data_IF_780582467518
#
_entry.id   IF_780582467518
#
_cell.length_a   1.000
_cell.length_b   1.000
_cell.length_c   1.000
_cell.angle_alpha   90.00
_cell.angle_beta   90.00
_cell.angle_gamma   90.00
#
_symmetry.space_group_name_H-M   'P 1'
#
loop_
_entity.id
_entity.type
_entity.pdbx_description
1 polymer ?
#
# COMPACT_ATOMS: atom_id res chain seq x y z
N UNK A 1 26.83 -15.47 6.88
CA UNK A 1 25.28 -14.83 7.97
C UNK A 1 25.11 -14.01 8.02
N UNK A 2 24.02 -13.02 7.94
CA UNK A 2 23.99 -11.66 8.27
C UNK A 2 23.42 -11.37 9.42
N UNK A 3 23.99 -10.04 10.40
CA UNK A 3 23.47 -10.30 11.37
C UNK A 3 22.36 -9.54 11.51
N UNK A 4 21.49 -9.84 12.47
CA UNK A 4 19.79 -8.68 12.51
C UNK A 4 19.73 -7.60 12.29
N UNK A 5 20.09 -6.91 12.47
CA UNK A 5 20.25 -5.37 12.81
C UNK A 5 21.36 -4.91 13.51
N UNK A 6 21.33 -3.54 12.38
CA UNK A 6 22.08 -2.63 12.64
C UNK A 6 21.32 -1.17 13.05
N UNK A 7 20.85 -1.28 14.24
CA UNK A 7 20.36 0.39 14.42
C UNK A 7 21.29 1.49 14.86
N UNK A 8 21.15 2.44 14.56
CA UNK A 8 21.45 4.10 14.06
C UNK A 8 20.61 5.01 14.37
N UNK A 9 18.98 4.41 14.56
CA UNK A 9 17.91 6.08 14.71
C UNK A 9 18.38 6.68 15.49
N UNK A 10 17.69 7.85 15.25
CA UNK A 10 18.12 9.40 16.07
C UNK A 10 19.64 9.50 16.47
N UNK A 11 20.52 8.80 16.28
CA UNK A 11 22.33 8.98 16.18
C UNK A 11 22.38 10.28 15.20
N UNK A 12 22.83 11.32 15.30
CA UNK A 12 23.65 11.95 14.18
C UNK A 12 24.69 11.97 13.48
N UNK A 13 24.94 11.27 12.02
CA UNK A 13 25.71 10.95 11.41
C UNK A 13 26.71 11.85 10.83
N UNK A 14 27.70 12.52 11.39
CA UNK A 14 28.52 13.38 10.56
C UNK A 14 29.56 13.00 9.65
N UNK A 15 29.92 13.23 8.63
CA UNK A 15 31.28 12.99 7.43
C UNK A 15 31.94 11.75 8.06
N UNK A 16 32.83 12.24 9.08
CA UNK A 16 33.86 11.22 10.17
C UNK A 16 33.41 9.97 10.42
N UNK A 17 31.76 9.74 10.92
CA UNK A 17 31.54 8.97 11.11
C UNK A 17 31.41 7.68 10.04
N UNK A 18 31.47 8.16 8.86
CA UNK A 18 31.35 7.36 7.83
C UNK A 18 32.01 6.68 7.74
N UNK A 19 33.42 6.74 8.01
CA UNK A 19 34.74 6.00 7.88
C UNK A 19 34.39 4.86 9.20
N UNK A 20 34.15 4.77 10.05
CA UNK A 20 33.92 4.24 10.92
C UNK A 20 32.50 3.49 10.92
N UNK A 21 31.68 2.99 9.85
CA UNK A 21 30.61 2.69 9.39
C UNK A 21 31.44 1.75 8.33
N UNK A 22 32.08 2.47 7.16
CA UNK A 22 32.96 1.82 6.14
C UNK A 22 33.67 0.33 6.74
N UNK A 23 34.04 0.53 7.84
CA UNK A 23 35.08 -0.34 8.19
C UNK A 23 34.20 -1.84 9.01
N UNK A 24 32.81 -1.42 9.23
CA UNK A 24 31.94 -2.00 9.89
C UNK A 24 31.62 -2.87 8.62
N UNK A 25 30.51 -2.30 7.88
CA UNK A 25 30.04 -2.45 6.78
C UNK A 25 30.81 -3.34 5.52
N UNK A 26 32.08 -3.11 5.96
CA UNK A 26 32.76 -4.24 5.10
C UNK A 26 33.20 -5.64 5.51
N UNK A 27 33.26 -5.61 6.67
CA UNK A 27 33.23 -6.59 7.52
C UNK A 27 31.66 -7.72 8.26
N UNK A 28 30.67 -6.74 8.16
CA UNK A 28 29.57 -7.56 8.55
C UNK A 28 27.98 -7.48 7.46
N UNK A 29 27.90 -7.92 6.94
CA UNK A 29 26.41 -7.92 6.71
C UNK A 29 24.98 -7.88 7.46
N UNK A 30 24.09 -7.12 6.96
CA UNK A 30 22.87 -6.85 7.96
C UNK A 30 22.13 -7.14 7.23
N UNK A 31 20.73 -8.34 8.03
CA UNK A 31 19.56 -8.20 7.17
C UNK A 31 18.72 -6.75 7.55
N UNK A 32 18.70 -5.94 8.27
CA UNK A 32 18.45 -4.58 8.49
C UNK A 32 19.45 -3.62 9.03
N UNK A 33 19.50 -2.33 8.14
CA UNK A 33 19.98 -1.02 8.86
C UNK A 33 18.97 -0.10 9.06
N UNK A 34 18.88 0.74 10.14
CA UNK A 34 17.97 1.79 10.13
C UNK A 34 18.75 2.59 10.54
N UNK A 35 18.83 3.94 9.88
CA UNK A 35 19.13 5.17 9.96
C UNK A 35 18.70 6.12 9.17
N UNK A 36 17.07 5.80 10.63
CA UNK A 36 16.17 6.85 10.96
C UNK A 36 16.34 8.10 11.58
N UNK A 37 16.31 9.33 11.08
CA UNK A 37 16.27 10.25 11.98
C UNK A 37 17.74 10.93 12.01
N UNK A 38 18.70 10.33 11.56
CA UNK A 38 20.36 10.52 11.74
C UNK A 38 20.89 11.56 11.07
N UNK A 39 20.22 12.59 10.22
CA UNK A 39 20.20 13.96 9.57
C UNK A 39 21.71 13.60 8.64
N UNK A 40 21.03 12.76 7.91
CA UNK A 40 21.72 12.19 6.82
C UNK A 40 21.97 13.46 5.72
N UNK A 41 22.94 14.18 5.77
CA UNK A 41 23.16 15.14 4.20
C UNK A 41 23.45 14.78 2.62
N UNK A 42 23.40 15.29 1.90
CA UNK A 42 23.75 14.51 0.80
C UNK A 42 25.32 14.34 0.49
N UNK A 43 26.02 14.81 1.58
CA UNK A 43 27.51 14.59 1.38
C UNK A 43 27.39 12.47 2.16
N UNK A 44 27.15 12.86 3.29
CA UNK A 44 27.16 11.28 4.15
C UNK A 44 25.87 10.14 3.46
N UNK A 45 25.33 11.13 3.02
CA UNK A 45 24.01 9.61 2.20
C UNK A 45 24.66 9.11 0.86
N UNK A 46 25.86 9.99 0.43
CA UNK A 46 26.42 9.52 -0.84
C UNK A 46 27.46 8.55 -0.57
N UNK A 47 28.23 8.73 0.71
CA UNK A 47 29.14 7.74 1.09
C UNK A 47 28.23 6.28 1.63
N UNK A 48 27.34 6.54 2.36
CA UNK A 48 26.48 5.68 3.33
C UNK A 48 26.12 4.74 2.52
N UNK A 49 25.09 5.36 0.97
CA UNK A 49 24.63 4.26 -0.05
C UNK A 49 25.81 3.68 -1.03
N UNK A 50 26.80 4.52 -1.39
CA UNK A 50 27.87 3.87 -1.99
C UNK A 50 28.36 2.42 -1.30
N UNK A 51 28.39 2.75 0.29
CA UNK A 51 28.78 1.28 0.91
C UNK A 51 28.14 0.17 1.26
N UNK A 52 26.56 1.00 0.79
CA UNK A 52 25.17 -0.28 0.88
C UNK A 52 25.84 -0.82 -0.86
N UNK A 53 25.78 -0.10 -1.25
CA UNK A 53 25.89 -0.66 -3.00
C UNK A 53 26.92 -1.59 -3.03
N UNK A 54 28.36 -1.18 -2.39
CA UNK A 54 29.30 -1.67 -2.75
C UNK A 54 29.53 -2.96 -1.57
N UNK A 55 29.24 -3.30 -0.91
CA UNK A 55 29.29 -4.42 0.67
C UNK A 55 27.97 -5.13 0.05
N UNK A 56 26.90 -5.00 -0.37
CA UNK A 56 25.31 -5.10 -0.79
C UNK A 56 25.12 -5.92 0.87
N UNK A 57 25.08 -5.02 2.00
CA UNK A 57 25.40 -4.90 3.68
C UNK A 57 23.74 -4.91 4.19
N UNK A 58 22.70 -4.81 2.75
CA UNK A 58 21.36 -5.01 4.06
C UNK A 58 20.70 -5.37 3.01
N UNK A 59 19.41 -6.19 3.62
CA UNK A 59 17.98 -6.36 2.84
C UNK A 59 17.47 -5.33 3.11
N UNK A 60 17.08 -4.87 4.27
CA UNK A 60 16.04 -3.76 4.40
C UNK A 60 17.27 -2.70 4.73
N UNK A 61 16.67 -1.74 4.49
CA UNK A 61 17.27 0.11 4.40
C UNK A 61 16.27 0.53 4.99
N UNK A 62 16.12 1.40 6.32
CA UNK A 62 15.01 2.68 7.03
C UNK A 62 15.94 3.96 6.71
N UNK A 63 16.00 4.60 6.39
CA UNK A 63 16.27 6.32 6.20
C UNK A 63 15.58 7.04 6.38
N UNK A 64 14.15 7.02 6.86
CA UNK A 64 13.15 7.31 7.55
C UNK A 64 13.69 9.04 7.93
N UNK A 65 13.23 9.43 8.57
CA UNK A 65 13.22 11.06 9.17
C UNK A 65 14.29 11.85 8.64
N UNK A 66 15.46 11.69 7.46
CA UNK A 66 16.19 12.35 7.01
C UNK A 66 15.86 13.37 6.40
N UNK A 67 15.46 14.98 6.49
CA UNK A 67 15.05 15.95 6.67
C UNK A 67 15.84 16.45 5.64
N UNK A 68 17.10 16.58 5.41
CA UNK A 68 18.33 17.12 5.15
C UNK A 68 18.85 16.79 3.92
N UNK A 69 18.40 15.34 3.40
CA UNK A 69 18.37 14.55 1.82
C UNK A 69 18.42 15.44 0.85
N UNK A 70 19.52 15.70 0.03
CA UNK A 70 19.21 16.59 -1.08
C UNK A 70 19.24 15.56 -2.67
N UNK A 71 19.15 17.15 -3.83
CA UNK A 71 18.95 15.77 -5.00
C UNK A 71 20.14 14.95 -5.02
N UNK A 72 21.41 15.27 -4.67
CA UNK A 72 22.46 14.89 -4.69
C UNK A 72 22.40 13.07 -3.71
N UNK A 73 21.85 13.03 -2.69
CA UNK A 73 21.54 12.25 -2.05
C UNK A 73 20.23 11.33 -2.47
N UNK A 74 19.06 11.83 -3.07
CA UNK A 74 18.20 10.86 -3.65
C UNK A 74 18.75 10.67 -5.11
N UNK A 75 19.72 11.32 -5.74
CA UNK A 75 20.74 10.64 -6.89
C UNK A 75 21.26 9.20 -6.37
N UNK A 76 22.04 9.14 -5.48
CA UNK A 76 23.15 8.24 -4.65
C UNK A 76 21.78 7.16 -4.37
N UNK A 77 20.82 7.55 -3.90
CA UNK A 77 19.78 6.36 -3.15
C UNK A 77 19.18 5.99 -4.27
N UNK A 78 19.14 6.81 -5.63
CA UNK A 78 18.47 5.49 -6.87
C UNK A 78 19.70 5.18 -7.56
N UNK A 79 20.92 5.05 -7.75
CA UNK A 79 21.78 4.83 -8.01
C UNK A 79 22.02 3.81 -7.07
N UNK A 80 22.01 3.52 -5.67
CA UNK A 80 22.17 2.23 -4.81
C UNK A 80 21.14 1.02 -5.14
N UNK A 81 19.95 1.62 -5.13
CA UNK A 81 19.03 0.48 -5.51
C UNK A 81 18.89 0.03 -6.97
N UNK A 82 19.37 0.81 -8.09
CA UNK A 82 19.60 0.12 -9.84
C UNK A 82 20.40 -1.17 -9.46
N UNK A 83 21.59 -0.77 -8.54
CA UNK A 83 23.02 -1.33 -8.29
C UNK A 83 22.96 -2.66 -7.08
N UNK A 84 22.19 -2.60 -6.63
CA UNK A 84 22.19 -3.66 -5.00
C UNK A 84 21.26 -4.57 -6.02
N UNK A 85 22.03 -5.90 -5.74
CA UNK A 85 20.75 -7.12 -5.86
C UNK A 85 20.19 -7.83 -4.30
N UNK A 86 20.48 -7.56 -3.46
CA UNK A 86 20.19 -8.00 -2.45
C UNK A 86 19.17 -7.24 -1.17
N UNK A 87 18.85 -5.79 -1.91
CA UNK A 87 18.13 -5.22 -1.08
C UNK A 87 16.61 -5.20 -1.04
N UNK A 88 15.44 -5.48 -0.38
CA UNK A 88 14.26 -5.98 -0.47
C UNK A 88 13.15 -4.91 -0.42
N UNK A 89 13.91 -3.82 0.87
CA UNK A 89 12.61 -3.02 1.06
C UNK A 89 13.78 -1.72 1.61
N UNK A 90 12.69 -0.84 1.16
CA UNK A 90 13.57 0.82 1.51
C UNK A 90 12.49 1.19 2.44
N UNK A 91 12.88 1.81 3.11
CA UNK A 91 11.98 3.07 4.21
C UNK A 91 12.49 3.92 3.89
N UNK A 92 11.66 5.29 3.66
CA UNK A 92 12.07 6.92 3.52
C UNK A 92 11.02 7.86 3.91
N UNK A 93 10.32 6.96 5.02
CA UNK A 93 9.37 8.02 5.63
C UNK A 93 9.08 9.43 6.35
N UNK A 94 8.37 10.20 6.40
CA UNK A 94 8.71 11.37 6.79
C UNK A 94 9.91 11.91 6.17
N UNK A 95 10.46 11.94 4.97
CA UNK A 95 11.40 12.67 4.41
C UNK A 95 10.70 13.70 3.11
N UNK A 96 10.57 14.45 2.91
CA UNK A 96 9.69 15.02 2.82
C UNK A 96 10.50 15.76 1.11
N UNK A 97 9.92 15.06 0.14
CA UNK A 97 10.61 14.65 -1.54
C UNK A 97 9.75 15.91 -2.90
N UNK A 98 10.94 16.63 -3.25
CA UNK A 98 10.64 17.55 -4.29
C UNK A 98 10.39 16.70 -5.22
N UNK A 99 9.68 17.26 -6.89
CA UNK A 99 9.69 16.34 -7.48
C UNK A 99 10.88 15.70 -8.18
N UNK A 100 12.07 17.07 -8.13
CA UNK A 100 13.48 16.27 -8.48
C UNK A 100 13.68 15.48 -8.03
N UNK A 101 13.48 14.84 -6.61
CA UNK A 101 13.66 13.71 -5.88
C UNK A 101 13.42 12.63 -6.18
N UNK A 102 11.91 12.73 -6.11
CA UNK A 102 11.53 11.31 -7.20
C UNK A 102 12.19 11.19 -8.37
N UNK A 103 11.97 11.71 -9.18
CA UNK A 103 12.45 11.33 -10.33
C UNK A 103 14.09 10.77 -10.02
N UNK A 104 15.32 11.19 -9.08
CA UNK A 104 16.14 10.61 -8.80
C UNK A 104 15.87 9.36 -8.57
N UNK A 105 15.00 9.19 -7.27
CA UNK A 105 14.86 7.82 -6.74
C UNK A 105 14.23 6.99 -8.30
N UNK A 106 13.83 7.38 -8.71
CA UNK A 106 12.41 6.65 -9.89
C UNK A 106 13.34 6.00 -11.04
N UNK A 107 14.61 6.54 -11.46
CA UNK A 107 15.60 6.44 -11.93
C UNK A 107 15.93 4.81 -11.93
N UNK A 108 16.34 4.45 -10.13
CA UNK A 108 17.16 3.56 -10.14
C UNK A 108 15.35 2.37 -10.01
N UNK A 109 14.62 2.90 -9.50
CA UNK A 109 13.44 2.25 -9.33
C UNK A 109 13.17 1.20 -10.54
N UNK A 110 13.42 2.21 -11.51
CA UNK A 110 12.50 1.36 -13.17
C UNK A 110 13.30 0.33 -13.56
N UNK A 111 14.77 0.27 -12.98
CA UNK A 111 15.73 -0.89 -13.91
C UNK A 111 15.61 -1.88 -12.58
N UNK A 112 15.53 -1.37 -11.16
CA UNK A 112 15.50 -2.55 -10.23
C UNK A 112 14.82 -3.69 -10.70
N UNK A 113 15.26 -4.88 -10.06
CA UNK A 113 14.73 -6.20 -10.24
C UNK A 113 14.84 -7.03 -8.23
N UNK A 114 15.12 -6.34 -7.24
CA UNK A 114 14.79 -7.04 -6.31
C UNK A 114 14.66 -6.50 -5.11
N UNK A 115 14.16 -5.31 -5.20
CA UNK A 115 13.26 -4.67 -4.26
C UNK A 115 11.89 -4.69 -4.35
N UNK A 116 11.12 -4.71 -3.42
CA UNK A 116 10.01 -5.51 -3.34
C UNK A 116 8.80 -4.61 -2.72
N UNK A 117 9.48 -3.97 -1.78
CA UNK A 117 9.21 -3.24 -0.53
C UNK A 117 9.31 -1.46 -0.31
N UNK A 118 8.49 -0.88 -0.69
CA UNK A 118 8.64 0.78 -1.09
C UNK A 118 8.36 1.56 0.24
N UNK A 119 8.31 2.44 1.23
CA UNK A 119 7.69 2.75 1.79
C UNK A 119 8.03 4.59 2.22
N UNK A 120 6.95 5.13 1.50
CA UNK A 120 7.02 6.95 1.07
C UNK A 120 6.09 7.08 2.44
N UNK A 121 5.57 7.12 3.37
CA UNK A 121 4.32 8.06 3.91
C UNK A 121 5.28 9.13 4.28
N UNK A 122 4.43 10.58 4.36
CA UNK A 122 4.59 11.58 4.70
C UNK A 122 5.63 12.10 4.31
N UNK A 123 5.89 11.91 2.94
CA UNK A 123 6.74 12.39 1.77
C UNK A 123 6.59 13.72 0.77
N UNK A 124 5.26 14.29 1.04
CA UNK A 124 4.68 15.07 0.21
C UNK A 124 4.65 14.58 -1.26
N UNK A 125 4.44 13.74 -1.57
CA UNK A 125 4.27 12.75 -2.63
C UNK A 125 2.93 12.87 -3.69
N UNK A 126 2.92 14.04 -4.47
CA UNK A 126 1.42 14.94 -4.59
C UNK A 126 1.81 14.58 -6.29
N UNK A 127 0.59 15.00 -7.24
CA UNK A 127 0.55 15.75 -8.53
C UNK A 127 1.98 15.25 -9.44
N UNK A 128 2.82 15.86 -9.65
CA UNK A 128 3.91 15.18 -10.83
C UNK A 128 5.19 14.41 -9.74
N UNK A 129 5.02 13.96 -8.70
CA UNK A 129 5.82 13.00 -8.01
C UNK A 129 5.02 11.79 -7.90
N UNK A 130 3.92 12.13 -8.07
CA UNK A 130 2.99 10.35 -8.94
C UNK A 130 3.16 10.44 -10.02
N UNK A 131 2.84 11.23 -10.70
CA UNK A 131 2.76 10.69 -12.19
C UNK A 131 4.21 10.44 -12.85
N UNK A 132 5.74 10.54 -11.81
CA UNK A 132 7.11 10.12 -12.33
C UNK A 132 7.24 9.01 -11.92
N UNK A 133 6.49 8.37 -10.26
CA UNK A 133 6.51 7.36 -9.78
C UNK A 133 5.28 6.40 -10.45
N UNK A 134 4.62 6.30 -11.00
CA UNK A 134 3.72 5.52 -11.30
C UNK A 134 4.37 5.24 -13.19
N UNK A 135 5.15 6.40 -13.53
CA UNK A 135 5.77 6.02 -14.98
C UNK A 135 6.76 5.08 -14.65
N UNK A 136 7.27 5.07 -13.32
CA UNK A 136 8.86 4.14 -13.24
C UNK A 136 8.47 2.57 -13.00
N UNK A 137 7.06 2.85 -12.29
CA UNK A 137 6.53 1.29 -11.72
C UNK A 137 5.48 0.87 -12.50
N UNK A 138 5.53 0.94 -13.94
CA UNK A 138 5.09 0.88 -14.97
C UNK A 138 5.94 -0.17 -15.92
N UNK A 139 7.37 0.15 -15.56
CA UNK A 139 8.12 -1.13 -15.73
C UNK A 139 9.15 -1.83 -15.07
N UNK A 140 9.08 -1.38 -13.97
CA UNK A 140 9.29 -2.00 -12.49
C UNK A 140 8.85 -3.81 -12.47
N UNK A 141 9.16 -4.41 -12.87
CA UNK A 141 8.48 -6.02 -12.20
C UNK A 141 8.90 -6.48 -10.74
N UNK A 142 9.56 -6.00 -9.96
CA UNK A 142 9.90 -6.73 -9.15
C UNK A 142 9.15 -6.27 -7.71
N UNK A 143 8.83 -4.88 -7.55
CA UNK A 143 7.61 -4.03 -6.59
C UNK A 143 6.53 -4.82 -6.20
N UNK A 144 6.26 -5.23 -5.10
CA UNK A 144 5.40 -5.80 -4.48
C UNK A 144 4.38 -5.05 -3.66
N UNK A 145 5.24 -4.14 -2.89
CA UNK A 145 4.56 -3.60 -1.76
C UNK A 145 4.83 -1.77 -2.05
N UNK A 146 3.63 -0.73 -2.06
CA UNK A 146 4.18 0.56 -2.03
C UNK A 146 3.14 1.28 -1.24
N UNK A 147 3.85 2.01 -0.63
CA UNK A 147 2.90 2.90 1.04
C UNK A 147 3.10 4.30 0.77
N UNK A 148 2.28 4.82 0.48
CA UNK A 148 2.18 6.19 0.21
C UNK A 148 0.94 7.01 1.21
N UNK A 149 0.52 6.25 1.97
CA UNK A 149 -0.43 7.03 3.20
C UNK A 149 0.21 8.53 3.45
N UNK A 150 -1.00 9.84 3.27
CA UNK A 150 -0.40 10.92 4.48
C UNK A 150 0.60 11.33 3.43
N UNK A 151 0.21 11.56 1.81
CA UNK A 151 0.57 12.49 0.91
C UNK A 151 0.10 13.67 0.35
N UNK A 152 -1.04 13.82 0.96
CA UNK A 152 -1.94 15.25 0.07
C UNK A 152 -2.58 14.77 -1.60
N UNK A 153 -2.61 13.39 -1.45
CA UNK A 153 -2.97 12.51 -2.76
C UNK A 153 -4.25 13.45 -3.10
N UNK A 154 -4.41 13.67 -4.48
CA UNK A 154 -5.65 13.81 -4.87
C UNK A 154 -6.85 13.54 -5.73
N UNK A 155 -7.98 13.58 -6.54
CA UNK A 155 -8.11 12.82 -7.85
C UNK A 155 -7.42 12.53 -8.75
N UNK A 156 -6.75 13.84 -9.07
CA UNK A 156 -5.68 13.52 -10.00
C UNK A 156 -4.67 12.64 -10.34
N UNK A 157 -4.04 12.31 -8.59
CA UNK A 157 -3.13 11.24 -8.28
C UNK A 157 -3.27 9.77 -8.53
N UNK A 158 -5.16 10.01 -8.17
CA UNK A 158 -5.68 8.18 -7.83
C UNK A 158 -5.43 8.31 -9.57
N UNK A 159 -6.38 9.06 -10.94
CA UNK A 159 -5.69 8.38 -12.30
C UNK A 159 -4.33 8.08 -12.78
N UNK A 160 -3.56 8.48 -12.11
CA UNK A 160 -1.77 7.88 -11.99
C UNK A 160 -1.67 6.70 -11.70
N UNK A 161 -2.02 6.50 -10.68
CA UNK A 161 -2.39 5.41 -9.96
C UNK A 161 -3.07 3.97 -10.54
N UNK A 162 -4.27 4.82 -11.28
CA UNK A 162 -5.18 3.70 -12.39
C UNK A 162 -4.31 3.64 -12.85
N UNK A 163 -3.48 4.44 -14.33
CA UNK A 163 -2.92 3.93 -14.83
C UNK A 163 -1.24 3.18 -15.26
N UNK A 164 -1.12 3.45 -13.59
CA UNK A 164 0.09 2.36 -13.39
C UNK A 164 -0.84 0.62 -13.36
N UNK A 165 -1.97 0.48 -12.43
CA UNK A 165 -2.85 -0.32 -12.38
C UNK A 165 -3.35 -1.26 -13.51
N UNK A 166 -3.46 -0.78 -14.52
CA UNK A 166 -4.16 -0.97 -15.83
C UNK A 166 -2.80 -2.03 -16.37
N UNK A 167 -1.36 -1.36 -15.97
CA UNK A 167 -0.25 -2.33 -16.94
C UNK A 167 0.63 -3.01 -15.57
N UNK A 168 0.54 -2.88 -14.61
CA UNK A 168 1.91 -3.43 -14.00
C UNK A 168 0.99 -4.56 -13.28
N UNK A 169 1.35 -5.87 -13.26
CA UNK A 169 0.85 -7.11 -12.49
C UNK A 169 1.67 -7.56 -11.76
N UNK A 170 2.28 -6.64 -11.11
CA UNK A 170 3.66 -7.36 -10.32
C UNK A 170 3.28 -6.78 -8.39
N UNK A 171 2.54 -5.36 -9.08
CA UNK A 171 2.20 -4.67 -7.46
C UNK A 171 0.90 -5.72 -6.86
N UNK A 172 1.25 -6.15 -5.76
CA UNK A 172 -0.13 -6.76 -4.88
C UNK A 172 -0.56 -5.59 -4.10
N UNK A 173 0.53 -4.88 -3.03
CA UNK A 173 -0.04 -3.61 -1.97
C UNK A 173 -0.14 -2.38 -2.62
N UNK A 174 -1.11 -1.88 -2.39
CA UNK A 174 -1.52 -0.35 -2.59
C UNK A 174 -1.55 0.09 -1.11
N UNK A 175 -0.85 0.95 -0.37
CA UNK A 175 -1.60 1.58 0.30
C UNK A 175 -1.55 3.30 0.20
N UNK A 176 -2.46 4.02 0.45
CA UNK A 176 -3.09 5.08 -0.16
C UNK A 176 -4.13 5.91 1.05
N UNK A 177 -3.73 5.51 2.00
CA UNK A 177 -4.69 5.88 3.38
C UNK A 177 -4.41 7.34 3.45
N UNK A 178 -5.49 8.27 4.41
CA UNK A 178 -5.23 9.81 5.13
C UNK A 178 -4.99 10.63 3.38
N UNK A 179 -5.62 10.55 2.42
CA UNK A 179 -5.47 10.91 1.46
C UNK A 179 -6.72 12.21 0.79
N UNK A 180 -6.93 12.55 -0.16
CA UNK A 180 -8.20 12.97 -0.59
C UNK A 180 -8.69 12.45 -2.20
N UNK A 181 -8.66 11.44 -2.00
CA UNK A 181 -9.05 10.40 -2.88
C UNK A 181 -10.70 10.57 -3.57
N UNK A 182 -11.24 11.17 -2.72
CA UNK A 182 -12.60 11.39 -3.09
C UNK A 182 -13.25 9.54 -4.27
N UNK A 183 -14.81 9.86 -4.36
CA UNK A 183 -15.57 9.26 -5.04
C UNK A 183 -14.95 8.80 -6.32
N UNK A 184 -14.44 10.04 -7.24
CA UNK A 184 -13.89 10.11 -8.34
C UNK A 184 -12.71 9.17 -8.43
N UNK A 185 -11.85 9.49 -7.46
CA UNK A 185 -10.56 8.90 -7.44
C UNK A 185 -11.22 7.53 -7.20
N UNK A 186 -11.36 6.78 -6.68
CA UNK A 186 -12.02 5.68 -6.37
C UNK A 186 -12.71 4.75 -8.02
N UNK A 187 -12.87 5.79 -8.49
CA UNK A 187 -14.20 5.36 -9.41
C UNK A 187 -12.39 5.04 -10.88
N UNK A 188 -11.58 6.11 -11.13
CA UNK A 188 -10.45 5.42 -11.77
C UNK A 188 -10.00 4.34 -11.64
N UNK A 189 -9.24 3.80 -9.97
CA UNK A 189 -9.06 2.65 -9.53
C UNK A 189 -9.83 1.37 -9.89
N UNK A 190 -11.32 1.39 -9.64
CA UNK A 190 -12.02 0.73 -9.71
C UNK A 190 -12.01 -0.08 -11.25
N UNK A 191 -11.96 0.93 -12.40
CA UNK A 191 -12.30 0.61 -13.90
C UNK A 191 -10.90 0.05 -13.96
N UNK A 192 -9.83 0.40 -13.23
CA UNK A 192 -8.30 0.05 -13.78
C UNK A 192 -8.15 -1.38 -13.22
N UNK A 193 -8.49 -1.71 -11.82
CA UNK A 193 -9.04 -2.97 -11.27
C UNK A 193 -9.81 -4.16 -12.22
N UNK A 194 -10.79 -3.75 -12.23
CA UNK A 194 -11.77 -4.82 -13.42
C UNK A 194 -11.27 -5.10 -14.82
N UNK A 195 -10.07 -3.66 -15.06
CA UNK A 195 -9.59 -4.12 -16.32
C UNK A 195 -8.17 -4.73 -16.05
N UNK A 196 -7.98 -4.78 -14.71
CA UNK A 196 -6.44 -6.07 -14.87
C UNK A 196 -7.27 -7.37 -14.32
N UNK A 197 -8.15 -7.50 -13.78
CA UNK A 197 -8.66 -8.63 -13.62
C UNK A 197 -8.72 -9.46 -14.75
N UNK A 198 -9.47 -8.93 -16.14
CA UNK A 198 -9.75 -9.43 -17.27
C UNK A 198 -8.33 -9.83 -18.19
N UNK A 199 -7.26 -9.08 -17.84
CA UNK A 199 -6.09 -9.50 -18.62
C UNK A 199 -5.51 -10.76 -17.36
N UNK A 200 -5.51 -10.80 -16.23
CA UNK A 200 -5.32 -12.04 -15.60
C UNK A 200 -6.30 -13.40 -15.69
N UNK A 201 -7.50 -13.24 -16.64
CA UNK A 201 -8.14 -14.22 -16.76
C UNK A 201 -8.08 -15.37 -18.65
N UNK A 202 -7.56 -16.07 -17.99
CA UNK A 202 -6.76 -17.00 -19.66
C UNK A 202 -7.87 -16.41 -20.78
N UNK A 203 -7.65 -16.24 -21.72
CA UNK A 203 -8.39 -16.00 -22.98
C UNK A 203 -9.08 -17.09 -23.37
N UNK A 204 -8.85 -18.54 -22.96
CA UNK A 204 -9.45 -19.92 -23.39
C UNK A 204 -10.99 -20.00 -22.15
N UNK A 205 -10.73 -19.16 -21.20
CA UNK A 205 -12.47 -18.78 -20.78
C UNK A 205 -13.30 -17.91 -21.30
N UNK A 206 -13.14 -16.83 -22.35
CA UNK A 206 -13.48 -15.71 -22.53
C UNK A 206 -14.68 -16.02 -23.94
N UNK A 207 -15.00 -17.35 -24.14
CA UNK A 207 -15.64 -17.92 -24.96
C UNK A 207 -16.85 -17.33 -25.31
N UNK A 208 -17.78 -16.86 -24.00
CA UNK A 208 -18.92 -16.22 -23.45
C UNK A 208 -19.04 -14.56 -23.92
N UNK A 209 -18.18 -13.82 -23.88
CA UNK A 209 -18.51 -12.24 -23.46
C UNK A 209 -18.38 -12.03 -24.84
N UNK A 210 -19.01 -12.26 -26.07
CA UNK A 210 -18.84 -11.71 -27.48
C UNK A 210 -19.42 -10.19 -27.63
N UNK A 211 -20.10 -10.02 -26.48
CA UNK A 211 -20.28 -8.33 -26.88
C UNK A 211 -20.13 -7.22 -26.20
N UNK A 212 -18.61 -7.28 -25.92
CA UNK A 212 -18.14 -5.79 -25.35
C UNK A 212 -17.18 -5.39 -26.31
N UNK A 213 -17.12 -5.76 -27.28
CA UNK A 213 -16.58 -5.13 -28.15
C UNK A 213 -17.05 -4.16 -29.09
N UNK A 214 -17.73 -3.45 -28.46
CA UNK A 214 -18.88 -2.19 -29.31
C UNK A 214 -19.19 -1.38 -28.90
N UNK A 215 -18.38 -1.05 -27.52
CA UNK A 215 -18.18 0.35 -27.32
C UNK A 215 -16.94 1.48 -28.09
N UNK A 216 -17.21 2.61 -28.48
CA UNK A 216 -16.21 2.97 -29.57
C UNK A 216 -15.72 4.15 -28.09
N UNK A 217 -14.20 4.15 -28.44
CA UNK A 217 -13.60 5.01 -27.02
C UNK A 217 -13.47 6.43 -28.26
N UNK A 218 -14.52 7.04 -27.90
CA UNK A 218 -14.65 8.90 -27.96
C UNK A 218 -14.98 9.35 -26.20
N UNK A 219 -14.19 10.62 -25.56
CA UNK A 219 -14.21 11.70 -24.89
C UNK A 219 -15.41 12.32 -24.28
N UNK A 220 -14.78 12.46 -23.38
CA UNK A 220 -15.51 13.75 -22.52
C UNK A 220 -17.29 13.25 -21.74
N UNK A 221 -17.18 13.31 -21.23
CA UNK A 221 -18.16 12.79 -19.94
C UNK A 221 -18.51 13.68 -18.83
N UNK A 222 -19.07 14.77 -18.79
CA UNK A 222 -19.19 15.74 -17.45
C UNK A 222 -20.70 15.04 -16.88
N UNK A 223 -20.38 14.94 -15.58
CA UNK A 223 -21.83 14.30 -14.94
C UNK A 223 -22.94 15.49 -14.32
N UNK A 224 -24.19 15.43 -15.55
CA UNK A 224 -25.19 16.34 -14.56
C UNK A 224 -26.22 15.20 -13.94
N UNK A 225 -26.49 15.83 -12.73
CA UNK A 225 -27.45 14.83 -11.75
C UNK A 225 -28.66 15.90 -11.37
N UNK A 226 -29.78 15.17 -12.04
CA UNK A 226 -30.84 16.18 -11.69
C UNK A 226 -32.25 14.63 -11.12
N UNK A 227 -32.86 14.70 -10.30
CA UNK A 227 -34.26 13.87 -10.00
C UNK A 227 -34.35 12.92 -9.21
N UNK A 228 -34.12 12.56 -7.86
CA UNK A 228 -35.40 12.32 -7.60
C UNK A 228 -36.35 10.73 -7.60
N UNK A 229 -36.59 9.72 -6.85
CA UNK A 229 -37.21 9.75 -5.63
C UNK A 229 -37.15 8.49 -4.98
N UNK A 230 -37.51 8.46 -3.71
CA UNK A 230 -36.96 7.28 -2.79
C UNK A 230 -37.84 5.66 -2.72
N UNK A 231 -37.46 4.86 -1.80
CA UNK A 231 -38.03 3.48 -1.20
C UNK A 231 -37.86 3.18 -0.29
N UNK A 232 -39.04 3.79 0.88
CA UNK A 232 -38.58 3.14 2.45
C UNK A 232 -38.65 1.77 2.40
N UNK A 233 -37.61 1.13 3.31
CA UNK A 233 -37.98 -0.27 3.73
C UNK A 233 -37.42 -0.14 5.31
N UNK A 234 -38.51 -0.13 6.25
CA UNK A 234 -37.93 0.17 7.88
C UNK A 234 -37.49 -1.30 8.21
N UNK A 235 -36.64 -0.99 9.10
CA UNK A 235 -35.89 -2.06 10.65
C UNK A 235 -34.87 -3.27 10.63
N UNK A 236 -34.04 -2.55 11.03
CA UNK A 236 -33.23 -3.35 12.06
C UNK A 236 -32.23 -2.87 12.92
N UNK A 237 -32.24 -3.61 14.05
CA UNK A 237 -31.84 -2.64 15.62
C UNK A 237 -30.16 -3.18 15.22
N UNK A 238 -29.29 -1.81 15.62
CA UNK A 238 -27.70 -1.73 15.21
C UNK A 238 -27.98 -1.75 16.93
N UNK A 239 -27.02 -2.48 17.64
CA UNK A 239 -26.48 -2.50 19.01
C UNK A 239 -25.61 -2.18 18.55
N UNK A 240 -25.07 -0.92 18.76
CA UNK A 240 -24.49 0.23 18.75
C UNK A 240 -23.27 -0.14 20.26
N UNK A 241 -22.36 -0.08 20.12
CA UNK A 241 -21.21 -0.12 21.35
C UNK A 241 -20.46 0.96 20.68
N UNK A 242 -20.52 1.66 21.57
CA UNK A 242 -19.94 3.23 21.76
C UNK A 242 -18.61 2.84 22.27
N UNK A 243 -17.46 3.85 21.52
CA UNK A 243 -16.28 3.34 22.01
C UNK A 243 -15.99 3.75 23.49
N UNK A 244 -15.24 3.27 24.88
CA UNK A 244 -15.01 3.57 26.02
C UNK A 244 -14.30 4.49 26.07
N UNK A 245 -14.63 5.78 27.09
CA UNK A 245 -14.12 6.82 27.18
C UNK A 245 -13.05 6.26 27.79
N UNK A 246 -11.70 7.57 28.08
CA UNK A 246 -10.72 7.20 27.73
C UNK A 246 -10.05 7.65 29.44
N UNK A 247 -8.98 6.46 30.26
CA UNK A 247 -9.20 5.86 31.41
C UNK A 247 -8.57 6.47 32.53
N UNK A 248 -9.58 6.75 32.63
CA UNK A 248 -9.43 7.41 34.53
C UNK A 248 -10.23 6.35 35.76
N UNK A 249 -9.06 6.07 36.01
CA UNK A 249 -9.42 4.89 37.69
C UNK A 249 -10.52 3.77 37.92
N UNK A 250 -10.09 2.65 38.12
CA UNK A 250 -10.04 1.76 39.51
C UNK A 250 -11.73 0.84 38.91
N UNK A 251 -11.25 -0.70 38.52
CA UNK A 251 -11.22 -2.18 39.44
C UNK A 251 -12.98 -2.35 40.06
N UNK A 252 -13.07 -3.96 39.12
CA UNK A 252 -13.60 -4.77 39.62
C UNK A 252 -14.90 -4.69 38.67
N UNK A 253 -15.85 -5.87 38.58
CA UNK A 253 -15.99 -7.19 38.91
C UNK A 253 -16.34 -8.08 37.88
N UNK A 254 -15.84 -9.55 37.64
CA UNK A 254 -16.49 -10.45 37.22
C UNK A 254 -17.77 -11.03 37.13
N UNK A 255 -18.42 -11.10 35.61
CA UNK A 255 -19.40 -12.19 35.58
C UNK A 255 -19.58 -12.68 34.25
N UNK A 256 -19.44 -13.52 34.53
CA UNK A 256 -19.20 -14.64 33.69
C UNK A 256 -20.44 -15.33 32.90
N UNK A 257 -21.19 -15.30 31.61
CA UNK A 257 -22.19 -16.21 31.39
C UNK A 257 -22.02 -16.86 30.22
N UNK A 258 -21.86 -18.09 29.93
CA UNK A 258 -22.58 -19.23 29.25
C UNK A 258 -21.51 -19.57 27.74
N UNK A 259 -20.56 -20.44 27.60
CA UNK A 259 -20.26 -21.39 26.50
C UNK A 259 -21.16 -21.70 25.85
N UNK A 260 -21.75 -22.06 25.28
CA UNK A 260 -23.52 -22.94 25.02
C UNK A 260 -23.85 -22.57 23.74
N UNK A 261 -23.46 -21.30 23.03
CA UNK A 261 -23.75 -20.70 21.80
C UNK A 261 -22.70 -20.92 20.66
N UNK A 262 -21.53 -21.96 20.74
CA UNK A 262 -20.63 -22.27 19.85
C UNK A 262 -21.07 -23.44 18.50
N UNK A 263 -22.42 -23.62 18.44
CA UNK A 263 -22.49 -24.91 17.68
C UNK A 263 -24.05 -24.31 16.63
N UNK A 264 -23.48 -23.68 15.85
CA UNK A 264 -23.96 -23.17 14.60
C UNK A 264 -23.98 -21.79 13.77
N UNK A 265 -23.24 -21.35 13.38
CA UNK A 265 -23.12 -20.79 12.45
C UNK A 265 -21.67 -20.50 10.99
N UNK A 266 -22.30 -21.16 9.66
CA UNK A 266 -21.26 -20.99 8.91
C UNK A 266 -20.58 -19.97 8.53
N UNK A 267 -19.68 -19.81 8.09
CA UNK A 267 -18.62 -18.37 7.12
C UNK A 267 -19.03 -17.16 7.35
N UNK A 268 -19.16 -16.83 8.90
CA UNK A 268 -18.57 -15.46 9.11
C UNK A 268 -17.04 -15.01 9.09
N UNK A 269 -16.47 -15.86 9.20
CA UNK A 269 -14.70 -15.71 9.29
C UNK A 269 -14.34 -15.44 7.51
N UNK A 270 -15.10 -15.51 6.70
CA UNK A 270 -14.50 -15.66 5.49
C UNK A 270 -14.57 -14.05 4.80
N UNK A 271 -16.11 -13.43 5.19
CA UNK A 271 -16.26 -11.93 4.81
C UNK A 271 -15.89 -11.44 5.44
N UNK A 272 -15.50 -11.31 7.25
CA UNK A 272 -14.43 -10.47 7.53
C UNK A 272 -13.45 -10.29 7.13
N UNK A 273 -12.77 -11.01 5.63
CA UNK A 273 -11.42 -10.89 5.57
C UNK A 273 -11.02 -9.41 4.18
N UNK A 274 -12.07 -9.68 3.63
CA UNK A 274 -12.01 -8.70 2.44
C UNK A 274 -12.28 -7.22 2.50
N UNK A 275 -12.81 -6.80 3.31
CA UNK A 275 -13.48 -5.49 4.07
C UNK A 275 -12.87 -4.83 4.92
N UNK A 276 -11.87 -4.46 5.52
CA UNK A 276 -11.73 -4.08 6.67
C UNK A 276 -11.89 -2.36 7.47
N UNK A 277 -12.33 -2.35 7.92
CA UNK A 277 -12.78 -1.06 9.08
C UNK A 277 -11.87 -0.65 10.41
N UNK A 278 -10.35 -0.98 10.67
CA UNK A 278 -9.60 -0.67 11.44
C UNK A 278 -8.78 0.54 10.91
N UNK A 279 -7.86 0.85 11.48
CA UNK A 279 -7.13 1.86 11.58
C UNK A 279 -5.35 1.23 11.65
N UNK A 280 -5.39 -0.08 12.51
CA UNK A 280 -4.24 -0.98 12.40
C UNK A 280 -4.45 -2.10 11.40
N UNK A 281 -3.72 -2.25 9.76
CA UNK A 281 -3.50 -2.89 9.04
C UNK A 281 -2.53 -3.69 9.85
N UNK A 282 -1.55 -3.07 10.70
CA UNK A 282 -0.55 -3.50 11.46
C UNK A 282 -0.39 -4.78 12.17
N UNK A 283 -2.13 -4.69 13.11
CA UNK A 283 -1.70 -6.50 13.36
C UNK A 283 -2.02 -7.50 12.59
N UNK A 284 -2.50 -7.09 11.59
CA UNK A 284 -2.42 -8.49 10.46
C UNK A 284 -0.36 -8.40 10.36
N UNK A 285 0.19 -8.32 11.97
CA UNK A 285 1.35 -9.25 11.90
C UNK A 285 1.51 -10.49 11.31
N UNK A 286 0.37 -11.37 11.17
CA UNK A 286 -0.06 -12.50 10.76
C UNK A 286 0.63 -12.69 9.76
N UNK A 287 0.48 -11.54 8.49
CA UNK A 287 1.32 -11.47 7.44
C UNK A 287 2.43 -11.65 7.10
N UNK A 288 3.29 -11.04 8.54
CA UNK A 288 4.60 -11.55 8.70
C UNK A 288 4.85 -12.66 9.92
N UNK A 289 4.16 -13.41 10.38
CA UNK A 289 4.03 -14.93 11.21
C UNK A 289 4.53 -15.76 10.06
N UNK A 290 4.18 -15.23 8.82
CA UNK A 290 4.61 -16.10 7.74
C UNK A 290 6.06 -16.25 7.59
N UNK A 291 6.52 -15.04 8.09
CA UNK A 291 8.34 -14.81 8.39
C UNK A 291 8.93 -16.25 9.45
N UNK A 292 8.27 -16.60 9.96
CA UNK A 292 8.58 -17.81 11.18
C UNK A 292 8.99 -19.27 10.77
N UNK A 293 8.29 -19.69 9.38
CA UNK A 293 8.81 -20.47 8.01
C UNK A 293 9.60 -20.45 7.16
N UNK A 294 10.69 -21.16 7.52
CA UNK A 294 12.03 -20.81 6.77
C UNK A 294 11.82 -21.79 5.12
N UNK A 295 10.54 -21.60 4.72
CA UNK A 295 10.71 -21.98 3.40
C UNK A 295 9.47 -21.21 2.47
N UNK A 296 9.73 -19.69 2.93
CA UNK A 296 8.80 -18.87 2.08
C UNK A 296 8.75 -19.17 0.54
N UNK A 297 9.85 -19.78 -0.28
CA UNK A 297 9.76 -19.76 -1.41
C UNK A 297 8.78 -20.62 -2.25
N UNK A 298 7.51 -20.84 -1.11
CA UNK A 298 6.54 -21.15 -1.88
C UNK A 298 5.27 -20.71 -1.90
N UNK A 299 4.94 -19.67 -0.95
CA UNK A 299 3.61 -18.59 -0.85
C UNK A 299 3.89 -17.51 -1.77
N UNK A 300 4.69 -16.40 -1.43
CA UNK A 300 4.81 -15.27 -2.68
C UNK A 300 5.44 -16.38 -4.19
N UNK A 301 5.77 -17.56 -4.42
CA UNK A 301 5.99 -17.85 -5.64
C UNK A 301 4.20 -18.94 -5.83
N UNK A 302 3.30 -18.50 -5.08
CA UNK A 302 2.21 -19.20 -5.38
C UNK A 302 1.10 -17.80 -5.92
N UNK A 303 1.85 -16.20 -5.39
CA UNK A 303 0.67 -15.14 -6.44
C UNK A 303 1.41 -14.68 -7.43
N UNK A 304 2.05 -15.55 -7.96
CA UNK A 304 2.66 -15.20 -9.60
C UNK A 304 1.81 -14.27 -10.08
N UNK A 305 2.29 -13.26 -10.23
CA UNK A 305 1.62 -12.26 -11.83
C UNK A 305 0.15 -11.87 -11.40
N UNK A 306 -0.73 -12.05 -10.75
CA UNK A 306 -2.14 -11.21 -10.25
C UNK A 306 -2.32 -9.85 -10.13
N UNK A 307 -1.77 -9.57 -10.17
CA UNK A 307 -2.26 -7.95 -9.84
C UNK A 307 -2.27 -7.35 -8.61
N UNK A 308 -3.20 -6.50 -7.84
CA UNK A 308 -3.30 -6.17 -6.91
C UNK A 308 -4.09 -6.72 -5.96
N UNK A 309 -3.92 -7.37 -4.94
CA UNK A 309 -4.79 -7.96 -3.82
C UNK A 309 -5.37 -7.01 -3.16
N UNK A 310 -4.03 -6.49 -2.50
CA UNK A 310 -4.16 -5.64 -1.07
C UNK A 310 -4.90 -4.10 -1.28
N UNK A 311 -5.65 -2.99 -1.07
CA UNK A 311 -6.18 -1.65 -1.14
C UNK A 311 -6.28 -1.52 -0.43
N UNK A 312 -5.64 -0.12 0.41
CA UNK A 312 -5.53 0.50 1.43
C UNK A 312 -6.44 1.71 1.40
N UNK A 313 -7.47 2.19 1.50
CA UNK A 313 -7.81 3.71 1.48
C UNK A 313 -8.60 3.84 2.54
N UNK A 314 -7.98 3.58 3.67
CA UNK A 314 -8.71 4.25 4.89
C UNK A 314 -8.71 5.64 4.75
N UNK A 315 -9.50 7.03 5.39
CA UNK A 315 -9.66 7.59 5.65
C UNK A 315 -9.19 9.22 4.24
N UNK A 316 -10.00 8.39 3.13
CA UNK A 316 -10.11 9.16 2.21
C UNK A 316 -11.22 9.82 0.96
N UNK A 317 -12.00 10.50 2.12
CA UNK A 317 -13.44 11.28 1.91
C UNK A 317 -14.03 10.27 1.13
N UNK A 318 -14.35 9.24 0.54
CA UNK A 318 -15.11 8.54 0.02
C UNK A 318 -16.76 8.98 0.61
N UNK A 319 -17.97 8.97 0.07
CA UNK A 319 -19.17 8.96 0.22
C UNK A 319 -19.68 7.72 0.22
N UNK A 320 -21.47 8.48 0.24
CA UNK A 320 -21.79 6.70 -0.32
C UNK A 320 -21.89 7.05 -2.15
N UNK A 321 -21.44 7.81 -2.79
CA UNK A 321 -21.52 7.41 -3.91
C UNK A 321 -20.53 6.70 -4.83
N UNK A 322 -19.21 6.28 -3.56
CA UNK A 322 -18.66 5.43 -3.54
C UNK A 322 -19.11 3.96 -4.07
N UNK A 323 -20.56 3.63 -3.20
CA UNK A 323 -20.75 1.97 -3.16
C UNK A 323 -20.93 1.54 -4.68
N UNK A 324 -21.64 2.26 -5.83
CA UNK A 324 -21.18 1.11 -7.13
C UNK A 324 -20.12 0.76 -7.15
N UNK A 325 -18.77 1.26 -7.35
CA UNK A 325 -17.27 1.37 -7.28
C UNK A 325 -16.68 0.27 -6.65
N UNK A 326 -16.91 0.22 -5.00
CA UNK A 326 -16.79 -0.76 -4.30
C UNK A 326 -17.37 -2.09 -4.53
N UNK A 327 -18.93 -1.97 -4.68
CA UNK A 327 -19.76 -3.19 -5.39
C UNK A 327 -18.32 -3.68 -6.61
N UNK A 328 -18.59 -2.99 -7.73
CA UNK A 328 -18.34 -3.57 -9.03
C UNK A 328 -16.31 -3.92 -8.70
N UNK A 329 -15.76 -3.81 -7.88
CA UNK A 329 -14.44 -4.03 -7.06
C UNK A 329 -14.39 -5.25 -6.79
N UNK A 330 -15.77 -5.82 -5.48
CA UNK A 330 -15.91 -6.82 -4.86
C UNK A 330 -16.33 -8.10 -5.85
N UNK A 331 -17.50 -7.41 -7.20
CA UNK A 331 -17.80 -8.75 -7.75
C UNK A 331 -16.93 -8.90 -8.50
N UNK A 332 -15.99 -8.37 -9.57
CA UNK A 332 -14.94 -8.44 -10.63
C UNK A 332 -13.80 -8.87 -10.08
N UNK A 333 -13.51 -8.29 -8.70
CA UNK A 333 -11.73 -8.88 -9.00
C UNK A 333 -11.42 -9.82 -8.06
N UNK A 334 -11.55 -11.15 -8.45
CA UNK A 334 -11.60 -12.12 -7.65
C UNK A 334 -10.51 -12.44 -6.86
N UNK A 335 -8.88 -11.73 -7.05
CA UNK A 335 -7.72 -11.43 -6.62
C UNK A 335 -7.46 -10.68 -5.22
N UNK A 336 -9.24 -9.51 -4.90
CA UNK A 336 -8.81 -8.84 -3.89
C UNK A 336 -9.00 -9.18 -2.68
N UNK A 337 -8.10 -9.92 -2.11
CA UNK A 337 -7.86 -10.46 -0.49
C UNK A 337 -8.16 -9.28 0.27
N UNK A 338 -7.55 -8.31 0.25
CA UNK A 338 -8.25 -7.08 1.29
C UNK A 338 -8.15 -5.52 0.73
N UNK A 339 -9.74 -5.00 1.10
CA UNK A 339 -10.10 -3.36 0.79
C UNK A 339 -10.32 -3.00 1.83
N UNK A 340 -9.43 -2.18 2.25
CA UNK A 340 -9.63 -1.41 3.32
C UNK A 340 -10.27 0.34 3.30
N UNK A 341 -11.04 0.20 3.72
CA UNK A 341 -11.99 1.53 3.35
C UNK A 341 -12.56 2.11 4.94
N UNK A 342 -12.13 1.52 5.67
CA UNK A 342 -12.46 2.46 6.80
C UNK A 342 -12.15 4.17 6.98
N UNK A 343 -12.81 4.57 8.22
CA UNK A 343 -12.70 6.27 8.15
C UNK A 343 -13.09 7.06 7.47
N UNK A 344 -13.53 6.53 6.37
CA UNK A 344 -15.09 7.64 4.88
C UNK A 344 -16.22 7.57 5.73
N UNK A 345 -16.65 8.62 4.71
CA UNK A 345 -18.25 9.00 5.39
C UNK A 345 -19.14 7.99 4.51
N UNK A 346 -19.48 7.21 5.19
CA UNK A 346 -19.93 5.62 4.72
C UNK A 346 -21.56 5.17 5.50
N UNK A 347 -22.10 5.29 4.61
CA UNK A 347 -23.68 4.97 5.45
C UNK A 347 -23.64 3.76 5.74
N UNK A 348 -25.03 3.39 6.80
CA UNK A 348 -25.19 1.88 6.72
C UNK A 348 -25.55 1.28 5.55
N UNK A 349 -26.42 1.56 4.79
CA UNK A 349 -26.81 1.55 3.20
C UNK A 349 -25.86 1.37 2.51
N UNK A 350 -24.66 1.73 2.00
CA UNK A 350 -23.51 1.61 1.80
C UNK A 350 -22.81 -0.02 2.40
N UNK A 351 -22.30 -0.27 3.57
CA UNK A 351 -22.82 -1.06 4.13
C UNK A 351 -23.35 -2.52 3.79
N UNK A 352 -23.97 -2.30 3.82
CA UNK A 352 -25.06 -3.32 3.24
C UNK A 352 -25.27 -3.53 1.85
N UNK A 353 -24.79 -2.51 0.59
CA UNK A 353 -24.52 -3.46 -0.28
C UNK A 353 -23.17 -3.83 -0.49
N UNK A 354 -22.08 -3.62 -0.29
CA UNK A 354 -21.00 -3.84 0.23
C UNK A 354 -20.80 -5.60 0.71
N UNK A 355 -22.30 -6.03 1.62
CA UNK A 355 -22.79 -7.09 2.40
C UNK A 355 -23.50 -7.61 1.66
N UNK A 356 -23.82 -7.93 0.28
CA UNK A 356 -24.75 -8.29 -0.55
C UNK A 356 -23.69 -8.49 -1.59
N UNK A 357 -22.48 -7.62 -2.12
CA UNK A 357 -21.23 -8.05 -2.68
C UNK A 357 -20.52 -9.24 -2.68
N UNK A 358 -20.51 -9.38 -1.19
CA UNK A 358 -19.38 -10.10 -0.35
C UNK A 358 -20.24 -11.62 -0.77
N UNK A 359 -21.26 -11.41 -0.41
CA UNK A 359 -22.12 -13.11 -0.62
C UNK A 359 -22.27 -14.06 -1.87
N UNK A 360 -22.07 -12.89 -2.90
CA UNK A 360 -22.02 -13.78 -4.36
C UNK A 360 -21.26 -14.79 -4.30
#
# INVERSE_FOLDING_TARGET
MRCSLLCLSGVWLPAPACEALEELLRRVQYSRIELAGCGLTDDTAVSMFDMIEYYESANELDISENIMLGLRGWEACGKMIRNTQCLTTLEARFTPMKEAYVARLCRGLRDNSSLCVLKLENCALSGQGITVLAGALKLNGSLKELWIANNELVTSDALQLANLLKTNLNLQLLDISNNQIEDSGLAYISEALVLQAHRIIPKEQLSDLSEINSLPYENEFTPSIAGSEPYELSGIIIKNRSPPVSPSSSISSTQSLDDSLLSKQFNEEYIFNKVVNSHYIGEFENLRKLDQFHDNSTLINRLNNRGLSVLIMWNNKLTNSSAEYIDKILDIHENMEILNIGQNDLTDEVLSIIKMALKK
#
